data_IF_875075228122
#
_entry.id   IF_875075228122
#
_cell.length_a   1.000
_cell.length_b   1.000
_cell.length_c   1.000
_cell.angle_alpha   90.00
_cell.angle_beta   90.00
_cell.angle_gamma   90.00
#
_symmetry.space_group_name_H-M   'P 1'
#
loop_
_entity.id
_entity.type
_entity.pdbx_description
1 polymer ?
#
# COMPACT_ATOMS: atom_id res chain seq x y z
N UNK A 1 -11.66 23.98 -5.73
CA UNK A 1 -10.87 23.56 -4.59
C UNK A 1 -9.75 22.83 -5.17
N UNK A 2 -9.06 23.01 -4.26
CA UNK A 2 -7.36 22.22 -4.85
C UNK A 2 -7.38 21.03 -4.12
N UNK A 3 -7.19 20.05 -5.07
CA UNK A 3 -7.64 18.60 -4.64
C UNK A 3 -5.60 18.36 -3.84
N UNK A 4 -5.57 18.42 -2.90
CA UNK A 4 -4.06 18.20 -2.16
C UNK A 4 -3.96 16.91 -3.21
N UNK A 5 -2.93 16.78 -4.01
CA UNK A 5 -1.93 15.84 -4.12
C UNK A 5 -0.41 15.21 -3.48
N UNK A 6 -0.43 16.22 -2.60
CA UNK A 6 0.76 15.90 -1.66
C UNK A 6 0.59 13.99 -1.35
N UNK A 7 1.54 13.45 -1.31
CA UNK A 7 1.60 12.08 -0.52
C UNK A 7 1.28 12.17 1.08
N UNK A 8 0.45 11.18 1.58
CA UNK A 8 0.51 11.20 2.92
C UNK A 8 -0.16 9.78 3.16
N UNK A 9 0.22 9.50 4.51
CA UNK A 9 -0.06 8.32 5.35
C UNK A 9 -1.46 8.01 5.50
N UNK A 10 -1.63 6.33 5.01
CA UNK A 10 -2.29 5.33 5.14
C UNK A 10 -2.34 4.27 5.70
N UNK A 11 -3.16 3.64 6.10
CA UNK A 11 -3.49 2.40 6.75
C UNK A 11 -4.15 1.90 5.66
N UNK A 12 -3.74 0.36 5.19
CA UNK A 12 -4.38 -0.10 3.79
C UNK A 12 -4.42 -1.44 4.17
N UNK A 13 -5.91 -2.24 3.57
CA UNK A 13 -5.32 -3.84 3.67
C UNK A 13 -4.81 -4.21 2.47
N UNK A 14 -4.12 -5.74 2.64
CA UNK A 14 -4.52 -6.28 1.15
C UNK A 14 -5.34 -7.16 0.59
N UNK A 15 -5.78 -6.52 -0.18
CA UNK A 15 -6.89 -7.66 -1.09
C UNK A 15 -6.15 -8.79 -2.31
N UNK A 16 -5.40 -7.99 -2.68
CA UNK A 16 -4.07 -9.57 -3.96
C UNK A 16 -2.94 -9.02 -3.86
N UNK A 17 -2.17 -10.00 -4.06
CA UNK A 17 -0.81 -9.69 -4.16
C UNK A 17 -0.31 -10.30 -5.34
N UNK A 18 0.15 -9.33 -6.48
CA UNK A 18 0.49 -9.80 -7.92
C UNK A 18 2.04 -9.48 -7.39
N UNK A 19 2.96 -10.34 -7.76
CA UNK A 19 4.42 -10.21 -7.71
C UNK A 19 5.31 -11.31 -7.28
N UNK A 20 6.24 -11.85 -6.91
CA UNK A 20 7.22 -12.22 -6.67
C UNK A 20 7.20 -12.46 -4.54
N UNK A 21 6.57 -13.33 -3.80
CA UNK A 21 7.32 -12.54 -2.47
C UNK A 21 8.63 -13.22 -2.07
N UNK A 22 9.49 -12.21 -1.53
CA UNK A 22 10.80 -12.77 -1.15
C UNK A 22 10.54 -14.01 0.18
N UNK A 23 11.63 -14.45 0.55
CA UNK A 23 11.67 -15.27 2.18
C UNK A 23 11.16 -14.75 2.78
N UNK A 24 10.17 -15.20 3.51
CA UNK A 24 10.53 -14.27 5.12
C UNK A 24 9.41 -12.74 4.80
N UNK A 25 8.55 -12.55 3.67
CA UNK A 25 7.57 -11.67 3.38
C UNK A 25 6.22 -12.10 4.38
N UNK A 26 5.80 -10.97 5.73
CA UNK A 26 4.65 -11.10 6.09
C UNK A 26 3.48 -10.54 5.17
N UNK A 27 3.66 -10.36 3.92
CA UNK A 27 2.57 -9.84 2.77
C UNK A 27 1.33 -10.74 3.00
N UNK A 28 0.35 -11.14 3.27
CA UNK A 28 -0.82 -12.04 3.33
C UNK A 28 -2.13 -11.05 2.67
N UNK A 29 -3.36 -11.62 2.02
CA UNK A 29 -4.56 -11.23 1.89
C UNK A 29 -5.21 -10.99 3.27
N UNK A 30 -5.87 -9.85 3.32
CA UNK A 30 -6.63 -9.05 5.18
C UNK A 30 -5.49 -8.55 5.82
N UNK A 31 -4.29 -9.15 5.80
CA UNK A 31 -3.10 -8.35 6.23
C UNK A 31 -3.27 -6.74 6.50
N UNK A 32 -3.13 -5.87 6.99
CA UNK A 32 -2.95 -4.40 7.45
C UNK A 32 -1.79 -3.70 7.67
N UNK A 33 -1.72 -2.75 6.76
CA UNK A 33 -0.39 -2.27 6.90
C UNK A 33 -0.50 -0.59 6.88
N UNK A 34 0.98 0.11 7.42
CA UNK A 34 0.35 1.53 7.41
C UNK A 34 1.66 1.68 5.70
N UNK A 35 1.45 2.57 5.07
CA UNK A 35 1.89 3.20 3.59
C UNK A 35 1.78 4.48 3.34
N UNK A 36 2.47 5.04 2.33
CA UNK A 36 2.28 6.19 1.83
C UNK A 36 2.29 6.28 0.41
N UNK A 37 0.10 6.79 0.45
CA UNK A 37 -0.62 6.81 -0.82
C UNK A 37 0.03 8.43 -1.14
N UNK A 38 0.25 8.17 -2.84
CA UNK A 38 0.61 9.00 -3.51
C UNK A 38 -0.48 9.27 -4.67
N UNK A 39 -1.31 10.30 -4.48
CA UNK A 39 -2.01 10.33 -5.24
C UNK A 39 -2.50 10.68 -6.34
N UNK A 40 -1.07 11.36 -7.04
CA UNK A 40 -0.94 11.91 -8.30
C UNK A 40 -0.75 10.64 -9.10
N UNK A 41 -0.51 9.33 -8.59
CA UNK A 41 0.38 8.18 -9.02
C UNK A 41 -1.06 7.04 -9.18
N UNK A 42 -2.21 7.29 -7.85
CA UNK A 42 -2.96 6.23 -7.56
C UNK A 42 -2.59 5.07 -6.89
N UNK A 43 -1.04 5.43 -6.20
CA UNK A 43 -0.49 3.78 -5.62
C UNK A 43 -0.04 4.29 -3.98
N UNK A 44 -0.02 3.12 -3.54
CA UNK A 44 0.49 2.80 -2.41
C UNK A 44 2.13 2.49 -2.31
N UNK A 45 2.93 3.16 -1.22
CA UNK A 45 4.53 2.61 -1.36
C UNK A 45 4.32 1.87 -0.13
N UNK A 46 4.86 0.92 -0.05
CA UNK A 46 5.33 0.44 1.67
C UNK A 46 6.20 -0.57 1.30
N UNK A 47 6.73 -0.28 2.74
CA UNK A 47 8.66 -1.51 2.62
C UNK A 47 8.02 -2.24 3.90
N UNK A 48 7.99 -3.78 3.66
CA UNK A 48 7.85 -5.03 4.21
C UNK A 48 9.18 -5.10 5.51
N UNK A 49 8.72 -5.74 6.27
CA UNK A 49 9.80 -6.42 7.17
C UNK A 49 10.73 -6.79 6.65
N UNK A 50 11.30 -7.14 5.61
CA UNK A 50 12.23 -7.72 5.12
C UNK A 50 13.22 -6.87 4.31
N UNK A 51 12.41 -5.79 4.34
CA UNK A 51 12.97 -4.42 3.07
C UNK A 51 12.77 -4.70 1.78
N UNK A 52 11.63 -5.49 1.62
CA UNK A 52 10.97 -5.34 -0.04
C UNK A 52 10.41 -4.69 0.32
N UNK A 53 10.40 -3.53 -0.53
CA UNK A 53 9.68 -2.31 -1.29
C UNK A 53 8.36 -2.67 -2.13
N UNK A 54 7.07 -1.99 -1.70
CA UNK A 54 5.85 -2.63 -2.41
C UNK A 54 5.48 -1.30 -3.49
N UNK A 55 4.40 -1.59 -4.38
CA UNK A 55 3.53 -0.14 -4.92
C UNK A 55 2.67 -0.83 -5.46
N UNK A 56 1.49 -0.76 -4.69
CA UNK A 56 0.36 -1.15 -4.66
C UNK A 56 -0.76 -0.14 -5.00
N UNK A 57 -2.25 -0.53 -6.02
CA UNK A 57 -2.88 -0.12 -6.71
C UNK A 57 -3.85 -0.46 -5.34
N UNK A 58 -4.65 0.98 -5.12
CA UNK A 58 -6.24 0.88 -4.67
C UNK A 58 -7.02 0.50 -5.56
N UNK A 59 -7.82 -0.45 -5.39
CA UNK A 59 -9.08 -1.13 -5.83
C UNK A 59 -8.76 -2.07 -6.23
N UNK A 60 -7.47 -2.38 -6.38
CA UNK A 60 -6.90 -4.23 -7.07
C UNK A 60 -6.12 -4.51 -6.58
N UNK A 61 -5.08 -4.47 -6.08
CA UNK A 61 -4.20 -5.14 -4.65
C UNK A 61 -4.63 -4.47 -3.60
N UNK A 62 -5.00 -3.36 -2.93
CA UNK A 62 -5.29 -2.80 -1.56
C UNK A 62 -6.64 -2.13 -1.77
N UNK A 63 -7.10 -1.82 -0.35
CA UNK A 63 -8.13 -1.13 0.11
C UNK A 63 -7.48 0.12 1.32
N UNK A 64 -7.96 1.10 1.00
CA UNK A 64 -7.53 2.03 1.69
C UNK A 64 -8.56 2.03 2.84
N UNK A 65 -7.85 2.25 4.28
CA UNK A 65 -9.36 1.87 5.19
C UNK A 65 -9.25 3.27 6.26
N UNK A 66 -8.27 3.94 6.33
CA UNK A 66 -8.01 5.32 6.88
C UNK A 66 -6.57 6.55 6.51
N UNK A 67 -6.45 7.33 6.58
CA UNK A 67 -5.31 8.40 6.40
C UNK A 67 -5.71 9.39 7.56
N UNK A 68 -4.69 9.73 7.31
CA UNK A 68 -3.84 10.64 8.47
C UNK A 68 -2.67 11.32 8.52
#
# INVERSE_FOLDING_TARGET
MKINTAPYHVIFEINKITGKLLPGSTLEKGERFVGEYHPSNNMIFFEDVNGQEWWLKPDQNCIIICSF
#
